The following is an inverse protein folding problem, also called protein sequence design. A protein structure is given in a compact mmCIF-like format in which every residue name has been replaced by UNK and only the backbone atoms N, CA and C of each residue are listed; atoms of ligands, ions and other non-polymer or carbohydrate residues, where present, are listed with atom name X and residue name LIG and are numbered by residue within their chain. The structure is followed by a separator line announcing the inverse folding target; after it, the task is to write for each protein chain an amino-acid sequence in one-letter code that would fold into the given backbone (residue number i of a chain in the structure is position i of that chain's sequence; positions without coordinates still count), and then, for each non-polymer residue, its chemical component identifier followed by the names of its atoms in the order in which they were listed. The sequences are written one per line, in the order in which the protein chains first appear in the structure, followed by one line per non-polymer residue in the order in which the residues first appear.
data_IF_124232569466
#
_entry.id   IF_124232569466
#
_cell.length_a   1.000
_cell.length_b   1.000
_cell.length_c   1.000
_cell.angle_alpha   90.00
_cell.angle_beta   90.00
_cell.angle_gamma   90.00
#
_symmetry.space_group_name_H-M   'P 1'
#
loop_
_entity.id
_entity.type
_entity.pdbx_description
1 polymer ?
#
# COMPACT_ATOMS: atom_id res chain seq x y z
N UNK A 1 -23.48 -53.09 -69.55
CA UNK A 1 -22.81 -51.91 -69.95
C UNK A 1 -23.65 -50.98 -69.74
N UNK A 2 -23.40 -50.35 -68.47
CA UNK A 2 -23.64 -48.95 -68.02
C UNK A 2 -25.17 -48.52 -68.11
N UNK A 3 -26.30 -47.51 -67.35
CA UNK A 3 -25.18 -47.02 -65.75
C UNK A 3 -26.77 -46.11 -65.69
N UNK A 4 -26.85 -46.07 -64.34
CA UNK A 4 -27.29 -45.45 -63.22
C UNK A 4 -28.25 -43.72 -63.98
N UNK A 5 -29.19 -43.64 -63.12
CA UNK A 5 -29.53 -42.70 -62.01
C UNK A 5 -30.03 -42.86 -61.10
N UNK A 6 -30.50 -43.12 -59.96
CA UNK A 6 -31.55 -42.58 -58.96
C UNK A 6 -30.54 -42.05 -57.60
N UNK A 7 -30.74 -40.96 -57.60
CA UNK A 7 -29.98 -39.91 -56.48
C UNK A 7 -30.89 -40.65 -55.40
N UNK A 8 -29.75 -41.07 -54.15
CA UNK A 8 -29.79 -41.24 -52.95
C UNK A 8 -29.77 -40.30 -52.27
N UNK A 9 -30.73 -39.34 -51.50
CA UNK A 9 -30.99 -38.14 -50.63
C UNK A 9 -29.68 -38.66 -49.47
N UNK A 10 -28.45 -38.08 -49.18
CA UNK A 10 -27.57 -38.41 -48.17
C UNK A 10 -28.57 -36.73 -47.25
N UNK A 11 -28.83 -37.41 -46.11
CA UNK A 11 -28.72 -36.83 -44.87
C UNK A 11 -27.90 -36.42 -44.07
N UNK A 12 -27.56 -35.41 -43.70
CA UNK A 12 -26.63 -35.23 -43.05
C UNK A 12 -27.19 -34.47 -41.79
N UNK A 13 -26.65 -35.02 -41.20
CA UNK A 13 -27.43 -34.84 -39.44
C UNK A 13 -26.07 -33.84 -39.08
N UNK A 14 -26.22 -32.59 -38.92
CA UNK A 14 -25.28 -31.62 -38.11
C UNK A 14 -25.34 -31.64 -36.69
N UNK A 15 -24.55 -32.83 -36.01
CA UNK A 15 -24.53 -32.69 -34.53
C UNK A 15 -23.83 -31.58 -33.65
N UNK A 16 -24.48 -30.48 -33.63
CA UNK A 16 -23.94 -29.39 -33.18
C UNK A 16 -23.60 -29.55 -31.49
N UNK A 17 -22.61 -30.29 -31.15
CA UNK A 17 -22.19 -30.44 -30.15
C UNK A 17 -21.51 -28.76 -29.17
N UNK A 18 -22.46 -28.05 -28.49
CA UNK A 18 -22.51 -26.82 -28.21
C UNK A 18 -21.49 -27.64 -26.44
N UNK A 19 -20.34 -27.14 -26.71
CA UNK A 19 -19.38 -27.05 -25.37
C UNK A 19 -19.36 -25.75 -24.81
N UNK A 20 -20.75 -25.66 -23.90
CA UNK A 20 -20.52 -24.88 -22.96
C UNK A 20 -19.27 -25.10 -22.08
N UNK A 21 -17.92 -24.30 -22.27
CA UNK A 21 -17.04 -24.14 -21.90
C UNK A 21 -17.51 -22.82 -20.44
N UNK A 22 -17.40 -23.73 -19.28
CA UNK A 22 -17.63 -23.12 -18.47
C UNK A 22 -16.70 -22.50 -17.99
N UNK A 23 -16.99 -21.08 -18.40
CA UNK A 23 -16.18 -19.78 -17.77
C UNK A 23 -16.27 -19.95 -16.06
N UNK A 24 -15.52 -21.12 -14.85
CA UNK A 24 -15.52 -20.47 -13.62
C UNK A 24 -14.90 -19.20 -13.55
N UNK A 25 -15.33 -18.23 -13.34
CA UNK A 25 -15.34 -16.74 -12.86
C UNK A 25 -15.01 -17.29 -11.01
N UNK A 26 -13.75 -17.79 -11.18
CA UNK A 26 -13.47 -17.53 -9.60
C UNK A 26 -14.22 -16.28 -9.06
N UNK A 27 -14.76 -16.23 -7.78
CA UNK A 27 -15.03 -15.60 -6.88
C UNK A 27 -13.80 -14.90 -6.53
N UNK A 28 -13.38 -13.65 -6.10
CA UNK A 28 -12.07 -12.93 -5.75
C UNK A 28 -11.99 -13.50 -4.03
N UNK A 29 -11.16 -13.60 -4.25
CA UNK A 29 -10.74 -14.35 -2.24
C UNK A 29 -11.37 -13.09 -1.71
N UNK A 30 -11.57 -13.90 -0.66
CA UNK A 30 -11.98 -12.89 0.35
C UNK A 30 -10.31 -12.44 1.21
N UNK A 31 -10.15 -10.93 1.19
CA UNK A 31 -8.75 -10.24 1.42
C UNK A 31 -8.46 -10.89 3.17
N UNK A 32 -7.62 -11.63 3.16
CA UNK A 32 -7.01 -11.92 4.24
C UNK A 32 -5.80 -10.72 5.02
N UNK A 33 -6.25 -10.92 6.37
CA UNK A 33 -5.23 -9.88 6.96
C UNK A 33 -3.43 -10.73 6.91
N UNK A 34 -2.78 -10.12 7.27
CA UNK A 34 -1.42 -10.54 6.93
C UNK A 34 -0.24 -9.91 8.03
N UNK A 35 0.53 -10.29 8.35
CA UNK A 35 0.96 -9.24 9.67
C UNK A 35 2.41 -8.98 8.63
N UNK A 36 2.44 -7.54 8.37
CA UNK A 36 3.13 -6.64 7.52
C UNK A 36 4.94 -6.77 8.50
N UNK A 37 4.46 -6.86 9.49
CA UNK A 37 5.95 -7.10 10.77
C UNK A 37 5.54 -8.24 11.78
N UNK A 38 6.69 -8.88 11.52
CA UNK A 38 6.59 -9.92 12.44
C UNK A 38 6.67 -10.46 14.00
N UNK A 39 7.08 -9.06 14.78
CA UNK A 39 7.13 -9.26 15.60
C UNK A 39 8.36 -9.48 17.06
N UNK A 40 9.46 -9.69 15.85
CA UNK A 40 10.93 -10.50 16.00
C UNK A 40 11.84 -9.33 15.86
N UNK A 41 11.85 -9.32 13.95
CA UNK A 41 13.17 -8.60 13.38
C UNK A 41 12.45 -8.00 12.38
N UNK A 42 13.09 -7.31 11.58
CA UNK A 42 12.91 -6.62 10.03
C UNK A 42 13.13 -7.71 8.82
N UNK A 43 13.03 -8.64 9.31
CA UNK A 43 12.76 -9.70 7.98
C UNK A 43 11.20 -8.67 7.10
N UNK A 44 11.46 -8.86 5.98
CA UNK A 44 10.73 -8.55 4.76
C UNK A 44 10.51 -6.67 4.64
N UNK A 45 11.33 -6.34 5.61
CA UNK A 45 11.91 -4.93 5.35
C UNK A 45 13.34 -4.62 4.46
N UNK A 46 13.10 -3.64 4.35
CA UNK A 46 14.85 -2.58 3.37
C UNK A 46 14.83 -1.66 3.67
N UNK A 47 15.88 -1.32 3.91
CA UNK A 47 16.04 0.07 4.45
C UNK A 47 16.54 0.88 3.28
N UNK A 48 16.03 1.98 2.96
CA UNK A 48 16.37 3.27 2.07
C UNK A 48 17.49 4.08 2.13
N UNK A 49 17.27 4.48 3.49
CA UNK A 49 18.13 5.70 3.54
C UNK A 49 18.51 6.24 5.35
N UNK A 50 18.37 5.12 6.00
CA UNK A 50 18.66 5.69 7.49
C UNK A 50 19.67 5.17 7.98
N UNK A 51 20.09 5.12 9.14
CA UNK A 51 21.34 4.36 9.45
C UNK A 51 21.40 2.70 9.94
N UNK A 52 21.78 1.78 10.43
CA UNK A 52 22.08 0.63 10.95
C UNK A 52 21.25 0.75 12.21
N UNK A 53 21.34 1.87 13.42
CA UNK A 53 21.10 1.64 14.56
C UNK A 53 19.53 2.92 14.34
N UNK A 54 19.08 3.35 13.19
CA UNK A 54 18.04 4.25 13.18
C UNK A 54 16.75 3.35 13.80
N UNK A 55 16.11 1.80 13.26
CA UNK A 55 15.17 0.95 13.49
C UNK A 55 15.56 -0.12 14.17
N UNK A 56 15.27 -0.47 15.10
CA UNK A 56 15.34 -1.75 16.15
C UNK A 56 14.32 -2.40 16.49
N UNK A 57 14.01 -3.28 16.79
CA UNK A 57 13.08 -4.36 17.45
C UNK A 57 13.04 -4.73 19.02
N UNK A 58 12.03 -4.35 19.69
CA UNK A 58 12.64 -3.90 21.38
C UNK A 58 10.55 -4.85 21.86
N UNK A 59 10.39 -5.81 22.03
CA UNK A 59 9.28 -5.71 23.29
C UNK A 59 8.32 -6.46 22.10
N UNK A 60 8.41 -6.88 20.64
CA UNK A 60 7.17 -7.10 19.99
C UNK A 60 7.17 -5.71 19.03
N UNK A 61 7.43 -4.89 19.50
CA UNK A 61 7.51 -3.08 18.93
C UNK A 61 8.75 -3.32 17.73
N UNK A 62 8.38 -2.04 16.97
CA UNK A 62 9.13 -1.83 15.95
C UNK A 62 9.16 -0.27 16.59
N UNK A 63 10.65 0.19 16.45
CA UNK A 63 11.36 1.55 17.36
C UNK A 63 12.25 2.33 15.90
N UNK A 64 11.80 3.33 15.93
CA UNK A 64 12.43 4.35 14.76
C UNK A 64 12.94 5.50 15.80
N UNK A 65 14.31 5.77 15.68
CA UNK A 65 14.77 6.62 16.36
C UNK A 65 14.89 8.32 15.52
N UNK A 66 14.92 8.06 14.09
CA UNK A 66 14.39 9.18 13.08
C UNK A 66 15.65 9.72 12.91
N UNK A 67 16.56 9.32 13.32
CA UNK A 67 18.06 10.11 13.23
C UNK A 67 19.07 9.34 12.24
N UNK A 68 19.65 9.28 10.93
CA UNK A 68 19.14 10.58 10.36
C UNK A 68 17.41 10.55 10.01
N UNK A 69 16.88 11.82 9.79
CA UNK A 69 15.62 11.47 8.62
C UNK A 69 15.61 10.72 7.56
N UNK A 70 15.00 9.36 7.22
CA UNK A 70 14.67 7.81 6.05
C UNK A 70 13.31 7.84 6.22
N UNK A 71 13.48 6.80 5.51
CA UNK A 71 12.16 5.63 5.78
C UNK A 71 13.25 4.12 5.42
N UNK A 72 12.56 2.84 6.14
CA UNK A 72 12.44 1.78 5.53
C UNK A 72 10.82 1.23 4.62
N UNK A 73 11.12 0.57 4.09
CA UNK A 73 9.86 0.19 2.94
C UNK A 73 9.55 -1.89 3.48
N UNK A 74 8.31 -1.93 2.72
CA UNK A 74 8.47 -3.56 3.07
C UNK A 74 9.04 -3.97 1.42
N UNK A 75 9.86 -5.51 1.86
CA UNK A 75 10.25 -5.34 0.59
C UNK A 75 9.33 -6.06 -0.55
N UNK A 76 8.02 -6.52 -0.48
CA UNK A 76 6.98 -6.64 -1.60
C UNK A 76 6.05 -5.29 -1.40
N UNK A 77 5.94 -4.96 -2.51
CA UNK A 77 5.00 -3.52 -3.32
C UNK A 77 3.26 -4.41 -3.00
N UNK A 78 2.93 -3.51 -2.95
CA UNK A 78 1.64 -3.85 -2.31
C UNK A 78 0.80 -2.40 -3.32
N UNK A 79 -0.16 -2.64 -3.92
CA UNK A 79 -1.21 -1.77 -5.03
C UNK A 79 -2.43 -1.84 -4.15
N UNK A 80 -3.09 -2.64 -4.10
CA UNK A 80 -4.78 -2.20 -3.37
C UNK A 80 -4.62 -3.33 -1.74
N UNK A 81 -4.82 -2.48 -1.08
CA UNK A 81 -4.75 -2.61 0.06
C UNK A 81 -5.37 -2.16 1.64
N UNK A 82 -5.90 -3.01 2.28
CA UNK A 82 -6.28 -2.45 3.71
C UNK A 82 -5.06 -2.85 4.91
N UNK A 83 -4.88 -1.83 5.40
CA UNK A 83 -3.49 -1.26 6.46
C UNK A 83 -4.31 -1.15 7.67
N UNK A 84 -3.37 -1.83 8.63
CA UNK A 84 -3.78 -1.33 10.02
C UNK A 84 -2.59 -1.00 10.54
N UNK A 85 -2.46 -0.09 11.06
CA UNK A 85 -1.25 0.12 12.22
C UNK A 85 -1.79 0.78 13.75
N UNK A 86 -1.56 0.70 14.74
CA UNK A 86 -1.25 0.90 15.73
C UNK A 86 0.49 1.46 15.57
N UNK A 87 0.23 2.83 16.46
CA UNK A 87 1.46 3.69 16.51
C UNK A 87 1.19 4.68 17.88
N UNK A 88 2.47 4.92 18.57
CA UNK A 88 2.75 6.07 19.85
C UNK A 88 3.91 6.93 18.84
N UNK A 89 4.36 8.28 19.52
CA UNK A 89 5.34 8.68 19.83
C UNK A 89 5.43 9.05 21.21
N UNK A 90 7.08 8.59 21.73
CA UNK A 90 7.38 8.93 22.88
C UNK A 90 7.53 10.02 23.58
N UNK A 91 7.76 11.23 22.73
CA UNK A 91 7.74 12.66 23.15
C UNK A 91 6.85 13.73 22.76
N UNK A 92 6.56 14.51 23.14
CA UNK A 92 5.97 15.96 22.89
C UNK A 92 6.16 16.53 21.30
N UNK A 93 5.71 16.69 20.59
CA UNK A 93 5.97 16.43 18.94
C UNK A 93 6.65 15.94 18.03
N UNK A 94 6.30 14.48 18.71
CA UNK A 94 6.93 13.57 17.77
C UNK A 94 6.62 13.56 16.41
N UNK A 95 7.07 13.32 15.04
CA UNK A 95 6.64 13.23 13.88
C UNK A 95 7.33 12.37 13.07
N UNK A 96 6.34 11.53 12.32
CA UNK A 96 6.94 10.47 11.54
C UNK A 96 5.85 10.32 10.52
N UNK A 97 6.07 9.28 9.90
CA UNK A 97 4.62 8.99 8.64
C UNK A 97 4.68 7.98 7.78
N UNK A 98 3.73 7.21 7.66
CA UNK A 98 3.74 6.02 6.45
C UNK A 98 3.51 6.47 4.98
N UNK A 99 4.59 6.02 4.56
CA UNK A 99 4.48 6.26 2.56
C UNK A 99 3.51 5.24 2.02
N UNK A 100 2.54 5.89 1.73
CA UNK A 100 1.90 4.67 0.45
C UNK A 100 1.76 4.57 -0.50
N UNK A 101 2.13 4.24 -1.76
CA UNK A 101 2.69 4.24 -2.97
C UNK A 101 4.12 4.93 -3.44
N UNK A 102 4.86 4.74 -2.46
CA UNK A 102 6.06 5.40 -2.87
C UNK A 102 7.14 5.01 -3.89
N UNK A 103 7.72 5.68 -3.93
CA UNK A 103 8.90 5.44 -4.85
C UNK A 103 10.42 4.75 -4.70
N UNK A 104 9.76 5.30 -3.42
CA UNK A 104 11.54 5.15 -2.02
C UNK A 104 12.51 5.37 -2.75
N UNK A 105 12.56 6.52 -3.08
CA UNK A 105 13.82 7.31 -3.50
C UNK A 105 13.70 8.57 -3.19
N UNK A 106 14.65 8.48 -2.18
CA UNK A 106 14.68 9.82 -1.42
C UNK A 106 15.28 11.07 -2.27
N UNK A 107 14.99 12.26 -2.17
CA UNK A 107 15.46 13.66 -2.67
C UNK A 107 14.78 14.88 -1.78
N UNK A 108 15.50 15.56 -1.79
CA UNK A 108 15.55 17.09 -1.17
C UNK A 108 15.95 16.90 0.00
N UNK A 109 14.74 17.02 0.76
CA UNK A 109 15.04 16.59 2.53
C UNK A 109 14.86 15.33 2.92
N UNK A 110 15.43 14.35 1.99
CA UNK A 110 15.61 13.00 2.42
C UNK A 110 14.24 12.22 2.44
N UNK A 111 13.20 12.54 1.99
CA UNK A 111 11.77 11.84 2.29
C UNK A 111 11.74 11.78 0.59
N UNK A 112 11.24 9.98 0.48
CA UNK A 112 10.49 9.70 -1.14
C UNK A 112 9.20 10.89 -1.69
N UNK A 113 8.85 10.30 -2.44
CA UNK A 113 7.54 10.63 -3.26
C UNK A 113 6.64 9.67 -3.08
N UNK A 114 5.29 9.79 -2.43
CA UNK A 114 4.39 9.09 -1.92
C UNK A 114 3.29 9.73 -1.52
N UNK A 115 2.48 8.64 -0.94
CA UNK A 115 1.10 9.29 -0.18
C UNK A 115 1.23 9.29 1.02
N UNK A 116 1.35 10.50 1.57
CA UNK A 116 1.70 10.46 2.84
C UNK A 116 0.64 10.58 3.92
N UNK A 117 0.91 9.25 5.02
CA UNK A 117 -0.67 9.28 5.98
C UNK A 117 0.07 9.81 7.57
N UNK A 118 -0.23 10.95 7.67
CA UNK A 118 0.23 11.82 9.23
C UNK A 118 0.71 10.94 10.00
N UNK A 119 1.37 10.91 11.22
CA UNK A 119 1.50 10.47 12.31
C UNK A 119 2.40 11.73 13.19
N UNK A 120 1.70 12.84 13.79
CA UNK A 120 2.18 13.34 14.77
C UNK A 120 1.38 13.44 16.17
N UNK A 121 2.32 13.61 17.17
CA UNK A 121 2.16 14.19 18.50
C UNK A 121 1.06 14.83 18.46
N UNK A 122 0.26 14.86 19.39
CA UNK A 122 -0.85 16.01 19.84
C UNK A 122 -0.34 17.15 20.05
N UNK A 123 0.63 17.55 20.91
CA UNK A 123 1.66 18.43 20.86
C UNK A 123 2.31 19.40 20.28
N UNK A 124 2.48 18.62 18.85
CA UNK A 124 3.51 19.17 17.84
C UNK A 124 2.60 20.54 17.22
N UNK A 125 1.34 20.72 17.44
CA UNK A 125 0.59 21.66 17.06
C UNK A 125 0.68 22.89 17.86
N UNK A 126 0.70 22.97 19.28
CA UNK A 126 1.64 23.90 20.67
C UNK A 126 2.72 24.32 20.13
N UNK A 127 3.61 23.12 20.09
CA UNK A 127 5.50 23.38 19.15
C UNK A 127 5.53 23.63 18.47
N UNK A 128 4.47 24.48 17.32
CA UNK A 128 5.14 24.85 15.82
C UNK A 128 3.97 26.26 16.23
N UNK A 129 3.17 26.61 16.84
CA UNK A 129 2.88 27.50 16.93
C UNK A 129 3.80 28.97 16.66
N UNK A 130 3.44 29.43 15.55
CA UNK A 130 4.30 30.59 15.31
C UNK A 130 3.70 31.91 14.99
N UNK A 131 4.07 33.01 15.57
CA UNK A 131 3.67 34.60 15.41
C UNK A 131 2.25 34.54 16.49
N UNK A 132 2.08 33.62 17.41
CA UNK A 132 0.85 33.30 18.06
C UNK A 132 -0.55 32.35 17.16
N UNK A 133 -0.16 32.09 16.16
CA UNK A 133 -0.53 31.05 15.07
C UNK A 133 -0.73 29.94 15.05
N UNK A 134 -1.30 29.16 15.71
CA UNK A 134 -1.23 27.46 15.61
C UNK A 134 -1.67 27.22 14.28
N UNK A 135 -0.84 25.83 13.96
CA UNK A 135 -1.21 24.92 12.92
C UNK A 135 -2.43 24.43 12.96
N UNK A 136 -3.39 23.94 12.32
CA UNK A 136 -4.36 22.88 12.12
C UNK A 136 -4.38 22.07 13.34
N UNK A 137 -5.34 21.89 14.22
CA UNK A 137 -5.98 20.96 14.60
C UNK A 137 -6.14 19.85 13.86
N UNK A 138 -6.35 19.70 12.81
CA UNK A 138 -6.09 18.44 11.66
C UNK A 138 -4.66 18.11 11.81
N UNK A 139 -4.00 17.73 10.77
CA UNK A 139 -2.23 17.24 10.95
C UNK A 139 -2.33 15.89 11.94
N UNK A 140 -2.77 16.43 13.06
CA UNK A 140 -2.30 15.08 14.02
C UNK A 140 -3.44 14.37 14.06
N UNK A 141 -4.49 14.42 13.35
CA UNK A 141 -5.60 13.00 13.09
C UNK A 141 -5.15 12.09 11.85
N UNK A 142 -3.92 11.78 11.25
CA UNK A 142 -3.97 11.19 10.46
C UNK A 142 -4.07 11.01 9.06
N UNK A 143 -3.71 12.81 8.44
CA UNK A 143 -4.75 12.94 7.41
C UNK A 143 -3.53 12.90 6.48
N UNK A 144 -4.33 12.47 5.47
CA UNK A 144 -3.39 12.12 3.66
C UNK A 144 -3.22 13.13 2.95
N UNK A 145 -1.42 13.24 2.44
CA UNK A 145 -1.05 14.28 1.85
C UNK A 145 -0.39 13.76 0.88
N UNK A 146 0.06 14.54 -0.66
CA UNK A 146 0.99 14.16 -1.43
C UNK A 146 2.45 14.30 -0.99
N UNK A 147 3.14 13.82 -0.86
CA UNK A 147 4.92 13.78 -0.47
C UNK A 147 5.39 13.75 -1.87
N UNK A 148 6.24 14.88 -1.48
CA UNK A 148 7.52 14.59 -2.55
C UNK A 148 6.80 14.84 -4.22
N UNK A 149 5.95 16.16 -4.40
CA UNK A 149 5.50 16.59 -5.38
C UNK A 149 4.01 15.92 -6.11
N UNK A 150 4.11 14.39 -5.28
CA UNK A 150 2.52 13.68 -5.32
C UNK A 150 1.43 14.02 -5.02
N UNK A 151 0.57 13.94 -6.71
CA UNK A 151 -1.01 14.58 -6.61
C UNK A 151 -1.55 13.42 -5.98
N UNK A 152 -2.93 13.65 -5.17
CA UNK A 152 -3.27 12.90 -5.23
C UNK A 152 -4.97 13.35 -4.85
N UNK A 153 -6.18 12.91 -5.92
CA UNK A 153 -7.49 12.87 -5.91
C UNK A 153 -8.46 11.53 -4.79
N UNK A 154 -8.80 11.56 -3.81
CA UNK A 154 -9.75 10.95 -3.05
C UNK A 154 -11.03 10.51 -4.13
N UNK A 155 -11.49 9.67 -3.87
CA UNK A 155 -12.74 9.24 -4.46
C UNK A 155 -13.71 10.23 -4.30
N UNK A 156 -14.09 10.06 -3.05
CA UNK A 156 -14.87 10.51 -2.47
C UNK A 156 -14.11 11.44 -1.08
N UNK A 157 -14.61 13.03 -1.51
CA UNK A 157 -14.29 13.74 -0.89
C UNK A 157 -14.82 14.57 0.30
#
# INVERSE_FOLDING_TARGET
MNSNSTRSLKTVFLLSILIASGISVRAADIPQWVDLFNGKDLTGWMDVNTSPDTWSVKDGLLICKGKPIGVMRSVKQYENFLLHVEWRHMEPGGNSGIFAWSDAKPFGNRLPKGLEIQMLELDWVKLHTRKGKAPPIAYVHGELFGAGGLKAKPDNP
#
